data_IF_416723910131
#
_entry.id   IF_416723910131
#
_cell.length_a   1.000
_cell.length_b   1.000
_cell.length_c   1.000
_cell.angle_alpha   90.00
_cell.angle_beta   90.00
_cell.angle_gamma   90.00
#
_symmetry.space_group_name_H-M   'P 1'
#
loop_
_entity.id
_entity.type
_entity.pdbx_description
1 polymer ?
#
# COMPACT_ATOMS: atom_id res chain seq x y z
N UNK A 1 70.91 -15.86 -33.54
CA UNK A 1 69.81 -14.59 -33.80
C UNK A 1 68.91 -15.30 -32.48
N UNK A 2 68.87 -14.10 -31.69
CA UNK A 2 67.84 -14.54 -30.57
C UNK A 2 66.06 -14.03 -30.90
N UNK A 3 65.04 -14.73 -30.54
CA UNK A 3 64.06 -14.10 -31.22
C UNK A 3 63.48 -12.79 -30.81
N UNK A 4 62.20 -11.94 -31.42
CA UNK A 4 62.26 -10.66 -30.81
C UNK A 4 61.45 -11.06 -29.76
N UNK A 5 61.94 -9.68 -29.05
CA UNK A 5 60.85 -9.76 -27.49
C UNK A 5 59.34 -9.82 -27.99
N UNK A 6 58.57 -10.40 -27.29
CA UNK A 6 57.27 -10.14 -27.37
C UNK A 6 56.44 -8.75 -26.50
N UNK A 7 56.32 -8.32 -27.49
CA UNK A 7 55.06 -7.38 -27.40
C UNK A 7 54.22 -7.60 -26.01
N UNK A 8 54.09 -6.91 -24.54
CA UNK A 8 53.48 -6.70 -23.57
C UNK A 8 51.96 -6.08 -24.48
N UNK A 9 51.17 -7.19 -24.23
CA UNK A 9 49.75 -7.22 -24.12
C UNK A 9 49.48 -5.78 -23.42
N UNK A 10 48.98 -5.07 -23.57
CA UNK A 10 48.33 -3.90 -22.94
C UNK A 10 47.26 -3.79 -21.94
N UNK A 11 47.22 -3.79 -20.10
CA UNK A 11 46.72 -4.07 -19.74
C UNK A 11 45.16 -3.13 -20.05
N UNK A 12 44.19 -3.54 -19.94
CA UNK A 12 42.79 -3.70 -20.30
C UNK A 12 42.69 -2.14 -19.63
N UNK A 13 42.72 -1.26 -19.85
CA UNK A 13 42.16 0.33 -19.46
C UNK A 13 41.49 0.06 -18.30
N UNK A 14 41.61 0.17 -17.33
CA UNK A 14 40.65 0.57 -15.87
C UNK A 14 39.62 1.44 -16.42
N UNK A 15 38.46 1.48 -17.38
CA UNK A 15 37.71 2.33 -17.22
C UNK A 15 37.26 3.25 -15.81
N UNK A 16 38.11 4.18 -15.42
CA UNK A 16 37.50 4.60 -14.36
C UNK A 16 36.65 5.59 -14.61
N UNK A 17 35.46 4.80 -14.14
CA UNK A 17 34.50 5.56 -14.57
C UNK A 17 33.64 6.44 -13.45
N UNK A 18 32.84 7.95 -13.75
CA UNK A 18 32.71 9.18 -12.96
C UNK A 18 32.18 8.20 -11.98
N UNK A 19 32.54 8.95 -10.47
CA UNK A 19 32.17 8.71 -9.67
C UNK A 19 30.58 8.88 -9.45
N UNK A 20 30.39 10.27 -10.09
CA UNK A 20 28.85 10.60 -10.37
C UNK A 20 27.71 9.43 -11.14
N UNK A 21 28.96 8.86 -11.98
CA UNK A 21 28.22 8.00 -13.11
C UNK A 21 28.11 6.56 -12.17
N UNK A 22 28.67 5.69 -11.42
CA UNK A 22 28.81 4.83 -10.19
C UNK A 22 27.56 5.36 -9.59
N UNK A 23 26.98 6.20 -8.98
CA UNK A 23 26.00 6.82 -8.04
C UNK A 23 24.49 6.76 -8.67
N UNK A 24 24.77 7.38 -9.99
CA UNK A 24 23.23 6.65 -10.45
C UNK A 24 22.82 5.17 -11.67
N UNK A 25 23.62 4.40 -11.27
CA UNK A 25 23.50 3.17 -11.88
C UNK A 25 22.21 2.45 -11.14
N UNK A 26 21.47 1.69 -11.45
CA UNK A 26 20.43 1.47 -10.87
C UNK A 26 20.45 0.23 -9.83
N UNK A 27 20.24 0.07 -8.72
CA UNK A 27 20.35 -1.36 -7.43
C UNK A 27 18.93 -2.17 -8.19
N UNK A 28 19.41 -3.13 -8.77
CA UNK A 28 18.46 -4.27 -9.26
C UNK A 28 18.42 -4.90 -7.56
N UNK A 29 17.52 -5.21 -6.68
CA UNK A 29 16.87 -5.37 -5.65
C UNK A 29 16.10 -6.77 -5.51
N UNK A 30 16.14 -7.89 -5.17
CA UNK A 30 14.62 -8.88 -5.38
C UNK A 30 14.20 -8.19 -4.10
N UNK A 31 12.49 -8.31 -4.05
CA UNK A 31 12.05 -7.75 -3.61
C UNK A 31 11.25 -8.09 -2.27
N UNK A 32 11.63 -9.83 -2.29
CA UNK A 32 11.57 -10.55 -1.20
C UNK A 32 12.47 -10.21 -0.33
N UNK A 33 13.79 -9.81 -0.57
CA UNK A 33 15.09 -9.79 -0.01
C UNK A 33 15.28 -7.64 1.00
N UNK A 34 14.66 -7.17 0.09
CA UNK A 34 14.77 -5.31 0.11
C UNK A 34 15.01 -5.23 1.69
N UNK A 35 13.75 -5.87 2.34
CA UNK A 35 14.19 -6.06 3.99
C UNK A 35 15.49 -6.31 4.66
N UNK A 36 15.86 -7.46 4.17
CA UNK A 36 17.47 -7.81 4.36
C UNK A 36 18.78 -6.75 3.74
N UNK A 37 18.28 -6.81 2.87
CA UNK A 37 19.36 -5.60 2.27
C UNK A 37 19.09 -4.58 3.01
N UNK A 38 18.01 -3.85 3.09
CA UNK A 38 18.48 -2.19 4.01
C UNK A 38 18.83 -2.73 5.28
N UNK A 39 18.72 -3.72 5.94
CA UNK A 39 19.72 -3.90 7.48
C UNK A 39 21.31 -4.70 6.79
N UNK A 40 21.68 -4.67 5.95
CA UNK A 40 23.01 -5.59 5.46
C UNK A 40 23.59 -3.95 5.36
N UNK A 41 22.78 -3.38 4.61
CA UNK A 41 23.60 -2.11 3.95
C UNK A 41 23.32 -0.69 4.49
N UNK A 42 22.77 -1.25 6.09
CA UNK A 42 22.67 -0.15 7.26
C UNK A 42 22.15 1.22 6.94
N UNK A 43 20.78 0.62 6.21
CA UNK A 43 19.97 1.64 5.57
C UNK A 43 19.03 1.99 6.34
N UNK A 44 18.68 0.44 7.38
CA UNK A 44 17.57 0.63 8.52
C UNK A 44 18.56 -0.06 9.40
N UNK A 45 18.06 -0.13 11.41
CA UNK A 45 18.47 -0.40 12.19
C UNK A 45 18.14 -1.92 12.18
N UNK A 46 19.09 -2.78 12.72
CA UNK A 46 18.87 -4.34 12.76
C UNK A 46 17.55 -4.31 13.77
N UNK A 47 17.60 -3.39 14.83
CA UNK A 47 16.33 -3.55 15.72
C UNK A 47 15.11 -2.59 15.16
N UNK A 48 15.07 -2.35 13.80
CA UNK A 48 13.54 -1.28 13.14
C UNK A 48 12.57 -2.25 13.73
N UNK A 49 12.41 -3.50 14.06
CA UNK A 49 10.94 -4.15 13.95
C UNK A 49 10.62 -3.47 15.42
N UNK A 50 11.77 -3.83 16.38
CA UNK A 50 11.27 -2.98 18.09
C UNK A 50 10.88 -1.84 18.21
N UNK A 51 11.32 -0.66 16.89
CA UNK A 51 11.15 0.28 16.87
C UNK A 51 10.02 0.73 16.52
N UNK A 52 9.25 0.24 15.62
CA UNK A 52 8.47 0.22 15.07
C UNK A 52 6.95 -0.27 15.76
N UNK A 53 7.19 -1.39 16.26
CA UNK A 53 5.96 -1.53 17.66
C UNK A 53 6.06 -0.93 18.85
N UNK A 54 7.24 0.72 19.09
CA UNK A 54 7.20 1.06 19.88
C UNK A 54 6.25 2.43 18.83
N UNK A 55 6.41 2.85 18.10
CA UNK A 55 5.94 3.59 17.12
C UNK A 55 4.09 3.30 17.18
N UNK A 56 4.00 2.17 16.79
CA UNK A 56 2.79 1.39 16.09
C UNK A 56 1.90 1.65 17.42
N UNK A 57 2.58 1.53 18.86
CA UNK A 57 1.84 1.70 19.98
C UNK A 57 1.47 3.00 20.71
N UNK A 58 2.52 4.24 19.95
CA UNK A 58 2.07 5.63 20.46
C UNK A 58 0.95 5.97 19.09
N UNK A 59 1.13 5.74 17.88
CA UNK A 59 -0.01 5.84 17.23
C UNK A 59 -1.32 5.45 17.50
N UNK A 60 -0.97 4.39 18.24
CA UNK A 60 -2.62 3.63 18.65
C UNK A 60 -3.26 4.47 19.69
N UNK A 61 -2.18 4.96 20.88
CA UNK A 61 -3.04 6.11 21.50
C UNK A 61 -3.11 7.07 20.98
N UNK A 62 -2.53 7.83 20.08
CA UNK A 62 -2.68 9.23 19.74
C UNK A 62 -3.87 9.00 18.72
N UNK A 63 -3.96 8.14 18.33
CA UNK A 63 -5.39 7.86 17.43
C UNK A 63 -6.53 7.88 18.41
N UNK A 64 -6.95 7.27 19.23
CA UNK A 64 -7.78 7.74 20.28
C UNK A 64 -8.33 8.98 20.34
N UNK A 65 -7.21 9.95 20.30
CA UNK A 65 -7.89 11.35 20.72
C UNK A 65 -8.26 12.25 19.08
N UNK A 66 -7.56 11.37 18.24
CA UNK A 66 -8.03 11.87 17.17
C UNK A 66 -8.63 13.06 16.64
N UNK A 67 -8.93 14.09 16.21
CA UNK A 67 -10.04 15.05 15.99
C UNK A 67 -10.53 15.21 14.82
N UNK A 68 -11.59 13.63 14.80
CA UNK A 68 -12.26 13.20 13.61
C UNK A 68 -12.85 14.30 12.53
N UNK A 69 -13.33 15.39 12.82
CA UNK A 69 -14.27 15.88 12.55
C UNK A 69 -13.92 17.03 12.21
N UNK A 70 -12.78 17.27 12.05
CA UNK A 70 -11.79 18.26 11.28
C UNK A 70 -11.51 18.21 9.79
N UNK A 71 -11.48 17.08 8.84
CA UNK A 71 -11.53 16.70 7.45
C UNK A 71 -11.99 15.14 7.60
N UNK A 72 -12.74 15.18 6.32
CA UNK A 72 -13.29 13.67 6.13
C UNK A 72 -12.36 12.28 5.50
N UNK A 73 -11.07 12.61 5.40
CA UNK A 73 -10.07 11.76 5.21
C UNK A 73 -10.14 11.56 6.52
N UNK A 74 -9.94 11.87 7.44
CA UNK A 74 -9.76 11.30 9.35
C UNK A 74 -10.80 10.38 9.72
N UNK A 75 -12.20 11.01 9.39
CA UNK A 75 -13.17 9.75 9.22
C UNK A 75 -13.39 8.23 8.55
N UNK A 76 -12.31 7.98 7.82
CA UNK A 76 -12.54 7.29 6.79
C UNK A 76 -11.20 6.52 7.57
N UNK A 77 -10.37 6.40 8.40
CA UNK A 77 -9.42 5.89 8.98
C UNK A 77 -9.52 4.92 9.86
N UNK A 78 -9.50 3.62 9.46
CA UNK A 78 -8.94 2.38 10.49
C UNK A 78 -7.65 2.48 10.77
N UNK A 79 -7.17 2.08 12.35
CA UNK A 79 -5.96 2.21 12.85
C UNK A 79 -5.06 1.02 12.43
N UNK A 80 -5.88 -0.20 11.71
CA UNK A 80 -4.36 -1.10 11.06
C UNK A 80 -4.34 -0.79 9.97
N UNK A 81 -4.88 0.50 8.84
CA UNK A 81 -4.34 0.89 7.70
C UNK A 81 -3.06 1.49 7.99
N UNK A 82 -2.96 2.58 9.10
CA UNK A 82 -2.65 3.92 9.79
C UNK A 82 -0.81 2.99 9.48
N UNK A 83 -0.36 3.62 8.52
CA UNK A 83 1.17 4.02 8.12
C UNK A 83 1.78 4.75 8.23
N UNK A 84 3.42 4.94 8.16
CA UNK A 84 4.02 6.18 7.60
C UNK A 84 3.31 7.02 7.02
N UNK A 85 3.09 7.02 5.58
CA UNK A 85 2.51 7.65 4.75
C UNK A 85 0.52 8.52 5.63
N UNK A 86 -0.03 7.38 6.04
CA UNK A 86 -1.01 8.40 6.27
C UNK A 86 -1.10 8.97 7.84
N UNK A 87 0.18 8.68 8.59
CA UNK A 87 0.89 9.54 9.62
C UNK A 87 1.14 10.95 9.52
N UNK A 88 1.55 10.99 8.43
CA UNK A 88 2.23 12.06 7.68
C UNK A 88 0.83 13.05 7.17
N UNK A 89 0.06 12.24 6.45
CA UNK A 89 -1.34 13.26 5.84
C UNK A 89 -2.46 13.52 7.02
N UNK A 90 -2.22 12.97 8.22
CA UNK A 90 -2.95 13.12 9.54
C UNK A 90 -2.06 14.26 10.04
N UNK A 91 -1.12 14.34 9.84
CA UNK A 91 -0.52 15.23 10.49
C UNK A 91 -0.42 16.66 9.64
N UNK A 92 -0.21 16.85 8.55
CA UNK A 92 -0.38 17.77 7.22
C UNK A 92 -1.77 18.26 7.41
N UNK A 93 -3.14 17.55 7.61
CA UNK A 93 -4.23 18.26 7.87
C UNK A 93 -4.21 19.02 9.29
N UNK A 94 -3.91 18.60 10.49
CA UNK A 94 -3.87 18.82 11.36
C UNK A 94 -3.10 20.17 11.47
N UNK A 95 -1.89 20.42 11.17
CA UNK A 95 -1.27 21.52 10.94
C UNK A 95 -1.93 22.60 10.08
N UNK A 96 -2.25 22.07 9.10
CA UNK A 96 -3.33 23.08 8.16
C UNK A 96 -4.85 23.40 8.95
N UNK A 97 -5.07 22.74 9.41
CA UNK A 97 -6.31 23.11 10.75
C UNK A 97 -6.25 24.15 11.61
N UNK A 98 -4.74 24.91 11.38
CA UNK A 98 -4.73 25.44 12.63
C UNK A 98 -4.94 25.30 14.12
N UNK A 99 -5.10 23.81 14.39
CA UNK A 99 -4.81 23.03 16.00
C UNK A 99 -3.51 23.58 16.74
N UNK A 100 -2.60 23.94 15.72
CA UNK A 100 -1.36 24.41 16.20
C UNK A 100 -1.25 25.29 17.37
N UNK A 101 -1.44 24.75 18.78
CA UNK A 101 -0.66 24.94 20.22
C UNK A 101 0.28 25.01 19.94
N UNK A 102 1.59 26.03 20.39
CA UNK A 102 2.99 25.98 20.75
C UNK A 102 3.13 26.43 22.14
N UNK A 103 3.98 25.47 22.62
CA UNK A 103 4.94 25.86 23.99
C UNK A 103 5.72 26.73 23.90
N UNK A 104 6.36 27.39 25.07
CA UNK A 104 7.37 28.53 25.62
C UNK A 104 8.56 28.33 24.36
N UNK A 105 8.91 27.58 24.15
CA UNK A 105 9.58 26.86 23.55
C UNK A 105 9.42 26.70 21.56
N UNK A 106 8.27 27.19 21.48
CA UNK A 106 7.83 27.09 20.02
C UNK A 106 7.56 25.55 19.06
N UNK A 107 7.66 24.45 20.09
CA UNK A 107 6.86 23.24 19.40
C UNK A 107 6.05 23.31 19.34
N UNK A 108 5.24 22.37 18.55
CA UNK A 108 3.80 22.29 18.62
C UNK A 108 3.40 21.48 19.70
N UNK A 109 2.33 21.18 20.53
CA UNK A 109 1.10 20.93 21.52
C UNK A 109 0.28 20.46 21.09
N UNK A 110 -0.50 19.58 21.43
CA UNK A 110 -2.14 18.66 21.28
C UNK A 110 -1.78 17.61 20.04
N UNK A 111 -2.66 17.86 19.71
CA UNK A 111 -2.56 16.38 18.51
C UNK A 111 -1.71 16.50 17.29
N UNK A 112 -1.76 18.01 16.95
CA UNK A 112 -0.63 17.91 15.70
C UNK A 112 1.36 17.62 16.18
N UNK A 113 1.18 18.38 17.32
CA UNK A 113 2.53 17.98 18.04
C UNK A 113 2.48 16.77 18.40
N UNK A 114 1.80 15.68 18.30
CA UNK A 114 1.86 14.07 19.20
C UNK A 114 1.50 13.75 17.39
N UNK A 115 1.17 13.96 16.54
CA UNK A 115 1.56 13.33 15.08
C UNK A 115 2.97 13.89 14.17
N UNK A 116 3.03 15.25 14.75
CA UNK A 116 4.15 15.34 14.53
C UNK A 116 5.63 14.35 15.03
N UNK A 117 5.42 14.14 16.27
CA UNK A 117 6.69 13.60 17.00
C UNK A 117 6.81 11.42 16.43
N UNK A 118 5.27 11.22 15.91
CA UNK A 118 5.23 9.74 15.18
C UNK A 118 6.08 9.87 14.08
N UNK A 119 5.83 10.73 13.17
CA UNK A 119 6.54 11.30 11.84
C UNK A 119 7.96 11.10 12.32
N UNK A 120 8.19 11.71 12.98
CA UNK A 120 9.59 12.28 13.15
C UNK A 120 10.48 10.56 13.74
N UNK A 121 9.69 10.03 14.38
CA UNK A 121 10.00 9.15 15.26
C UNK A 121 9.82 7.49 13.73
N UNK A 122 8.89 7.81 12.79
CA UNK A 122 9.09 6.71 11.51
C UNK A 122 10.73 7.47 10.65
N UNK A 123 10.70 8.65 10.42
CA UNK A 123 11.68 8.99 10.04
C UNK A 123 13.00 9.03 10.46
N UNK A 124 13.22 8.79 11.87
CA UNK A 124 14.58 8.74 12.56
C UNK A 124 15.09 7.00 12.46
N UNK A 125 16.60 7.08 11.51
CA UNK A 125 16.67 6.10 11.62
C UNK A 125 15.89 5.33 10.10
N UNK A 126 15.41 6.07 9.22
CA UNK A 126 14.41 5.14 7.94
C UNK A 126 13.88 4.17 8.69
N UNK A 127 12.95 3.68 10.17
CA UNK A 127 12.13 2.95 9.85
C UNK A 127 11.18 2.88 9.02
N UNK A 128 10.72 4.04 8.89
CA UNK A 128 9.10 3.44 7.26
C UNK A 128 9.82 2.49 6.24
N UNK A 129 11.42 3.00 6.04
CA UNK A 129 11.37 1.72 4.90
C UNK A 129 11.66 0.20 5.29
N UNK A 130 11.87 -0.08 6.38
CA UNK A 130 11.66 -1.64 6.52
C UNK A 130 10.43 -1.98 6.92
N UNK A 131 9.54 -1.19 6.93
CA UNK A 131 7.91 -1.20 7.54
C UNK A 131 7.45 -1.40 6.20
N UNK A 132 7.57 -0.40 5.13
CA UNK A 132 7.19 -0.28 3.76
C UNK A 132 7.68 -1.61 3.18
N UNK A 133 9.15 -2.30 3.29
CA UNK A 133 9.59 -3.28 2.64
C UNK A 133 8.51 -4.75 3.10
N UNK A 134 8.10 -4.62 4.43
CA UNK A 134 7.12 -5.80 4.60
C UNK A 134 6.05 -5.72 4.39
N UNK A 135 5.66 -4.24 4.24
CA UNK A 135 4.34 -4.61 3.43
C UNK A 135 4.41 -4.62 1.65
N UNK A 136 5.50 -4.35 1.47
CA UNK A 136 5.44 -4.61 0.22
C UNK A 136 5.49 -6.20 0.13
N UNK A 137 6.53 -6.88 0.67
CA UNK A 137 6.42 -8.49 0.65
C UNK A 137 5.07 -9.19 0.89
N UNK A 138 4.28 -8.67 1.94
CA UNK A 138 2.85 -9.02 2.13
C UNK A 138 2.11 -9.01 1.11
N UNK A 139 2.09 -7.70 0.58
CA UNK A 139 0.93 -7.48 -0.35
C UNK A 139 1.18 -8.17 -1.70
N UNK A 140 2.52 -8.46 -2.23
CA UNK A 140 3.04 -9.02 -3.60
C UNK A 140 2.70 -10.57 -3.09
N UNK A 141 3.22 -11.30 -2.02
CA UNK A 141 2.85 -12.67 -1.44
C UNK A 141 1.61 -13.31 -1.39
N UNK A 142 1.39 -12.07 -0.85
CA UNK A 142 -0.48 -12.52 0.18
C UNK A 142 -1.76 -12.16 -0.45
N UNK A 143 -1.65 -10.61 -0.10
CA UNK A 143 -2.61 -9.81 -0.33
C UNK A 143 -3.20 -9.97 -1.60
N UNK A 144 -2.52 -9.38 -2.64
CA UNK A 144 -2.91 -9.47 -3.85
C UNK A 144 -3.27 -10.68 -4.78
N UNK A 145 -2.47 -11.70 -4.37
CA UNK A 145 -2.84 -13.58 -4.95
C UNK A 145 -4.24 -13.63 -4.32
N UNK A 146 -4.56 -13.45 -3.09
CA UNK A 146 -6.05 -13.85 -2.29
C UNK A 146 -6.99 -12.79 -2.70
N UNK A 147 -6.78 -11.36 -3.27
CA UNK A 147 -7.67 -10.09 -3.79
C UNK A 147 -7.96 -10.60 -5.22
N UNK A 148 -7.12 -11.36 -6.02
CA UNK A 148 -7.32 -12.03 -6.84
C UNK A 148 -8.37 -13.28 -7.39
N UNK A 149 -8.35 -14.11 -6.10
CA UNK A 149 -9.06 -15.33 -6.21
C UNK A 149 -10.29 -14.67 -5.35
N UNK A 150 -10.33 -13.79 -5.02
CA UNK A 150 -11.80 -13.09 -4.05
C UNK A 150 -12.74 -12.60 -5.48
N UNK A 151 -11.93 -11.81 -5.98
CA UNK A 151 -12.46 -10.84 -7.62
C UNK A 151 -12.82 -12.21 -8.59
N UNK A 152 -12.12 -13.25 -8.38
CA UNK A 152 -12.61 -14.28 -9.83
C UNK A 152 -14.16 -15.16 -9.46
N UNK A 153 -13.60 -15.53 -7.74
CA UNK A 153 -15.04 -16.05 -7.76
C UNK A 153 -16.18 -15.32 -7.72
N UNK A 154 -16.18 -14.00 -7.37
CA UNK A 154 -17.51 -12.86 -7.35
C UNK A 154 -17.61 -12.75 -8.78
N UNK A 155 -17.18 -12.65 -9.62
CA UNK A 155 -17.07 -12.67 -11.26
C UNK A 155 -17.95 -13.99 -11.57
N UNK A 156 -17.36 -14.98 -11.01
CA UNK A 156 -17.97 -16.48 -11.16
C UNK A 156 -19.62 -16.34 -11.08
N UNK A 157 -19.23 -15.83 -10.18
CA UNK A 157 -21.25 -16.30 -9.09
C UNK A 157 -22.00 -14.89 -9.57
N UNK A 158 -21.66 -13.91 -10.03
CA UNK A 158 -22.12 -12.57 -10.74
C UNK A 158 -22.64 -13.21 -11.67
N UNK A 159 -21.40 -13.88 -12.87
CA UNK A 159 -22.02 -14.16 -14.28
C UNK A 159 -23.48 -15.41 -14.13
N UNK A 160 -23.80 -16.28 -12.92
CA UNK A 160 -24.48 -17.49 -12.69
C UNK A 160 -25.53 -16.38 -11.91
N UNK A 161 -25.88 -15.80 -11.82
CA UNK A 161 -26.73 -14.87 -11.11
C UNK A 161 -27.42 -14.03 -12.59
N UNK A 162 -26.76 -13.51 -12.94
CA UNK A 162 -27.49 -12.95 -14.58
C UNK A 162 -27.49 -14.03 -15.26
N UNK A 163 -27.36 -15.36 -15.57
CA UNK A 163 -28.26 -16.07 -16.32
C UNK A 163 -28.69 -16.79 -16.13
N UNK A 164 -29.31 -17.24 -14.30
CA UNK A 164 -30.77 -17.14 -13.49
C UNK A 164 -31.30 -16.44 -14.24
N UNK A 165 -31.08 -14.72 -13.59
CA UNK A 165 -31.97 -13.94 -13.96
C UNK A 165 -32.64 -14.09 -15.54
N UNK A 166 -31.29 -14.15 -16.69
CA UNK A 166 -32.52 -14.17 -17.65
C UNK A 166 -33.07 -15.63 -17.61
N UNK A 167 -32.63 -16.65 -17.64
CA UNK A 167 -33.93 -17.83 -17.43
C UNK A 167 -35.00 -17.25 -17.04
N UNK A 168 -35.10 -16.79 -15.94
CA UNK A 168 -36.25 -16.70 -15.20
C UNK A 168 -37.30 -15.14 -15.47
N UNK A 169 -36.78 -14.21 -16.43
CA UNK A 169 -37.17 -13.85 -17.15
C UNK A 169 -37.88 -14.32 -18.64
N UNK A 170 -37.56 -15.35 -19.08
CA UNK A 170 -37.79 -16.24 -19.91
C UNK A 170 -38.83 -16.88 -19.64
N UNK A 171 -39.35 -17.71 -18.66
CA UNK A 171 -39.94 -18.23 -18.14
C UNK A 171 -40.76 -17.56 -17.56
N UNK A 172 -41.02 -16.33 -16.92
CA UNK A 172 -41.86 -15.31 -16.77
C UNK A 172 -42.81 -15.16 -18.10
N UNK A 173 -42.00 -14.51 -19.20
CA UNK A 173 -42.60 -14.24 -20.07
C UNK A 173 -43.69 -15.46 -20.70
N UNK A 174 -43.05 -16.56 -21.21
CA UNK A 174 -43.90 -17.78 -21.61
C UNK A 174 -44.68 -18.09 -20.73
N UNK A 175 -44.93 -18.40 -19.00
CA UNK A 175 -45.68 -17.94 -18.60
C UNK A 175 -46.85 -17.48 -18.96
N UNK A 176 -47.03 -15.56 -19.02
CA UNK A 176 -47.69 -15.01 -19.10
C UNK A 176 -48.40 -14.82 -20.40
N UNK A 177 -47.59 -15.61 -21.87
CA UNK A 177 -47.99 -16.11 -22.98
C UNK A 177 -49.26 -17.28 -23.02
N UNK A 178 -48.47 -17.96 -22.42
CA UNK A 178 -49.52 -19.19 -22.13
C UNK A 178 -51.07 -18.90 -21.54
N UNK A 179 -50.61 -18.24 -20.36
CA UNK A 179 -51.48 -17.82 -19.32
C UNK A 179 -52.69 -17.23 -20.61
N UNK A 180 -52.27 -16.01 -21.48
CA UNK A 180 -53.32 -15.25 -22.14
C UNK A 180 -53.43 -16.14 -23.17
N UNK A 181 -52.99 -17.47 -23.95
CA UNK A 181 -53.66 -18.29 -25.25
C UNK A 181 -54.80 -19.21 -24.29
N UNK A 182 -54.60 -19.61 -22.53
CA UNK A 182 -55.54 -20.28 -22.22
C UNK A 182 -56.23 -19.35 -21.93
N UNK A 183 -56.92 -18.50 -21.49
CA UNK A 183 -58.04 -17.74 -21.28
C UNK A 183 -58.66 -17.72 -22.41
N UNK A 184 -57.70 -17.29 -23.92
CA UNK A 184 -58.10 -17.32 -25.12
C UNK A 184 -59.08 -18.11 -25.48
N UNK A 185 -58.74 -19.30 -25.75
CA UNK A 185 -59.05 -20.47 -25.46
C UNK A 185 -60.61 -20.90 -24.63
N UNK A 186 -60.90 -20.44 -23.38
CA UNK A 186 -62.14 -20.70 -22.58
C UNK A 186 -63.23 -19.52 -22.75
N UNK A 187 -62.34 -18.61 -24.09
CA UNK A 187 -63.80 -17.49 -24.59
C UNK A 187 -63.63 -16.16 -23.33
N UNK A 188 -62.70 -15.99 -22.38
CA UNK A 188 -62.48 -15.42 -21.27
C UNK A 188 -61.40 -13.81 -22.01
N UNK A 189 -61.95 -12.84 -22.16
CA UNK A 189 -61.05 -11.16 -22.39
C UNK A 189 -60.17 -11.37 -21.33
N UNK A 190 -58.90 -11.33 -21.39
CA UNK A 190 -57.51 -11.21 -20.93
C UNK A 190 -56.99 -9.75 -21.00
#
# INVERSE_FOLDING_TARGET
VPPPPRCRSADPVAVMRDPAEIRSLPIDIAFARLQEWLVDRKRVPQDWRKRLAAIRARLAAAFSSLPRDLHPYLQTLELEEIGYLEAKKIYSILLESNTDSRNIFGRLTGSAGEWESIVKAYEKDHVFLGEAAQIMVQNVNYDIPYQRKQMQKTQQQLAELDRREADIKRLAALSATRYAEACQELGLQV
#
